data_IF_393019804209
#
_entry.id   IF_393019804209
#
_cell.length_a   1.000
_cell.length_b   1.000
_cell.length_c   1.000
_cell.angle_alpha   90.00
_cell.angle_beta   90.00
_cell.angle_gamma   90.00
#
_symmetry.space_group_name_H-M   'P 1'
#
loop_
_entity.id
_entity.type
_entity.pdbx_description
1 polymer ?
#
# COMPACT_ATOMS: atom_id res chain seq x y z
N UNK A 1 44.17 20.01 23.26
CA UNK A 1 44.18 19.37 22.04
C UNK A 1 43.90 17.88 21.94
N UNK A 2 44.22 17.33 22.93
CA UNK A 2 44.25 15.82 22.73
C UNK A 2 42.52 15.30 22.65
N UNK A 3 41.82 15.67 23.28
CA UNK A 3 40.48 15.07 23.09
C UNK A 3 39.58 15.69 21.64
N UNK A 4 40.14 16.54 21.05
CA UNK A 4 40.07 16.81 19.75
C UNK A 4 40.12 15.84 18.58
N UNK A 5 41.41 15.39 18.94
CA UNK A 5 42.26 14.79 17.98
C UNK A 5 42.09 13.15 18.06
N UNK A 6 41.16 12.67 19.55
CA UNK A 6 40.53 11.48 19.67
C UNK A 6 39.33 11.40 19.10
N UNK A 7 38.29 12.84 18.75
CA UNK A 7 37.15 12.85 18.23
C UNK A 7 37.12 12.85 16.91
N UNK A 8 38.15 13.34 16.54
CA UNK A 8 38.14 13.61 14.38
C UNK A 8 39.13 11.80 14.05
N UNK A 9 39.73 10.87 15.34
CA UNK A 9 40.15 9.77 14.42
C UNK A 9 39.07 8.38 14.92
N UNK A 10 37.97 8.66 16.14
CA UNK A 10 37.70 7.79 16.15
C UNK A 10 36.06 8.36 16.16
N UNK A 11 35.39 9.64 16.53
CA UNK A 11 34.12 9.71 16.08
C UNK A 11 33.22 10.14 14.63
N UNK A 12 34.38 10.30 13.79
CA UNK A 12 34.16 10.84 12.72
C UNK A 12 33.72 9.44 11.76
N UNK A 13 34.81 8.09 11.81
CA UNK A 13 34.62 7.24 11.22
C UNK A 13 33.06 6.67 11.61
N UNK A 14 32.84 6.64 12.59
CA UNK A 14 31.84 5.92 13.53
C UNK A 14 30.40 6.62 12.89
N UNK A 15 30.40 7.97 12.98
CA UNK A 15 29.48 8.98 12.41
C UNK A 15 29.32 8.13 10.68
N UNK A 16 30.14 8.10 10.15
CA UNK A 16 30.10 7.54 8.58
C UNK A 16 29.75 6.67 8.56
N UNK A 17 29.95 5.29 9.29
CA UNK A 17 29.28 3.78 8.93
C UNK A 17 28.42 4.36 9.50
N UNK A 18 27.21 4.72 10.61
CA UNK A 18 26.23 4.99 11.04
C UNK A 18 25.58 5.34 9.72
N UNK A 19 25.97 6.61 9.26
CA UNK A 19 25.11 7.31 8.00
C UNK A 19 25.36 6.03 7.09
N UNK A 20 26.21 4.68 6.48
CA UNK A 20 26.18 4.08 5.54
C UNK A 20 25.06 3.23 5.99
N UNK A 21 25.50 2.75 7.21
CA UNK A 21 24.18 1.84 7.76
C UNK A 21 22.65 2.34 7.58
N UNK A 22 22.39 3.69 7.87
CA UNK A 22 21.16 3.81 7.69
C UNK A 22 20.78 4.38 5.67
N UNK A 23 21.57 4.79 5.21
CA UNK A 23 21.53 4.98 4.22
C UNK A 23 21.06 3.64 3.25
N UNK A 24 21.62 2.73 3.30
CA UNK A 24 21.74 1.65 2.89
C UNK A 24 20.38 0.11 3.31
N UNK A 25 20.34 0.84 4.92
CA UNK A 25 18.88 0.03 5.20
C UNK A 25 18.07 0.90 4.44
N UNK A 26 18.04 2.11 4.58
CA UNK A 26 16.94 3.04 4.23
C UNK A 26 16.39 2.78 2.39
N UNK A 27 17.65 2.60 2.20
CA UNK A 27 17.43 2.04 0.30
C UNK A 27 17.22 0.59 -0.05
N UNK A 28 17.99 -0.20 0.79
CA UNK A 28 17.40 -2.00 0.79
C UNK A 28 15.99 -1.95 0.69
N UNK A 29 15.41 -0.95 2.17
CA UNK A 29 14.14 -1.06 1.84
C UNK A 29 13.18 -0.74 1.05
N UNK A 30 13.22 0.71 0.41
CA UNK A 30 12.97 1.31 -0.39
C UNK A 30 12.46 0.84 -1.80
N UNK A 31 13.57 -0.50 -1.98
CA UNK A 31 13.77 -1.10 -3.40
C UNK A 31 12.69 -2.22 -2.89
N UNK A 32 12.86 -2.76 -2.14
CA UNK A 32 11.93 -4.07 -1.32
C UNK A 32 10.61 -3.40 -2.15
N UNK A 33 10.05 -2.68 -1.53
CA UNK A 33 8.91 -1.78 -1.08
C UNK A 33 8.35 -1.91 -2.84
N UNK A 34 9.03 -1.30 -3.55
CA UNK A 34 9.63 -0.85 -5.08
C UNK A 34 8.72 -2.52 -5.90
N UNK A 35 9.51 -2.86 -5.42
CA UNK A 35 9.75 -4.58 -6.13
C UNK A 35 8.36 -5.39 -5.80
N UNK A 36 7.61 -4.88 -4.81
CA UNK A 36 6.48 -5.14 -3.89
C UNK A 36 5.72 -5.00 -4.85
N UNK A 37 5.27 -3.74 -4.90
CA UNK A 37 4.35 -3.00 -5.64
C UNK A 37 4.38 -3.38 -7.35
N UNK A 38 5.35 -3.51 -7.81
CA UNK A 38 5.24 -4.00 -8.87
C UNK A 38 5.06 -5.24 -9.73
N UNK A 39 5.55 -6.34 -8.68
CA UNK A 39 4.90 -7.52 -8.78
C UNK A 39 3.58 -7.24 -8.50
N UNK A 40 2.82 -6.61 -7.88
CA UNK A 40 1.21 -6.51 -7.78
C UNK A 40 0.70 -5.46 -8.76
N UNK A 41 1.23 -4.67 -9.08
CA UNK A 41 0.90 -4.16 -10.63
C UNK A 41 1.03 -5.36 -11.98
N UNK A 42 1.95 -6.21 -11.95
CA UNK A 42 1.68 -7.13 -12.53
C UNK A 42 0.97 -8.20 -12.78
N UNK A 43 0.32 -8.61 -11.16
CA UNK A 43 -0.98 -9.44 -11.11
C UNK A 43 -2.13 -8.34 -11.49
N UNK A 44 -2.11 -7.18 -11.04
CA UNK A 44 -3.59 -6.55 -11.44
C UNK A 44 -3.70 -6.50 -12.84
N UNK A 45 -2.29 -6.02 -13.71
CA UNK A 45 -2.95 -6.01 -14.99
C UNK A 45 -3.48 -7.27 -15.70
N UNK A 46 -3.32 -8.40 -14.84
CA UNK A 46 -3.97 -9.81 -15.31
C UNK A 46 -5.38 -9.98 -15.13
N UNK A 47 -5.64 -9.42 -13.81
CA UNK A 47 -6.74 -9.65 -13.56
C UNK A 47 -8.30 -9.08 -14.34
N UNK A 48 -9.29 -10.02 -14.35
CA UNK A 48 -10.50 -9.74 -15.12
C UNK A 48 -11.76 -10.30 -14.20
N UNK A 49 -12.44 -9.31 -14.14
CA UNK A 49 -13.87 -9.86 -13.98
C UNK A 49 -14.67 -9.60 -14.82
N UNK A 50 -15.26 -10.62 -15.31
CA UNK A 50 -16.62 -10.46 -16.23
C UNK A 50 -18.08 -10.14 -14.91
N UNK A 51 -18.75 -9.26 -15.10
CA UNK A 51 -20.50 -9.14 -14.72
C UNK A 51 -21.18 -9.54 -15.67
N UNK A 52 -22.64 -9.99 -15.57
CA UNK A 52 -23.53 -9.72 -16.61
C UNK A 52 -24.24 -8.35 -17.08
N UNK A 53 -23.46 -7.13 -15.81
CA UNK A 53 -23.84 -5.77 -16.40
C UNK A 53 -22.24 -5.05 -16.85
N UNK A 54 -21.97 -4.58 -18.35
CA UNK A 54 -20.70 -4.22 -18.00
C UNK A 54 -20.39 -2.90 -17.45
N UNK A 55 -21.06 -2.27 -16.85
CA UNK A 55 -20.99 -1.51 -15.74
C UNK A 55 -19.75 -2.30 -14.52
N UNK A 56 -19.88 -3.28 -14.00
CA UNK A 56 -19.72 -3.98 -13.24
C UNK A 56 -18.52 -5.05 -13.57
N UNK A 57 -18.33 -4.47 -14.77
CA UNK A 57 -17.04 -5.40 -15.26
C UNK A 57 -16.07 -4.65 -14.73
N UNK A 58 -14.87 -5.87 -14.62
CA UNK A 58 -13.20 -4.81 -14.20
C UNK A 58 -12.02 -5.58 -15.00
N UNK A 59 -11.60 -4.57 -15.91
CA UNK A 59 -10.30 -4.91 -16.16
C UNK A 59 -9.29 -4.35 -15.50
N UNK A 60 -8.25 -4.97 -14.78
CA UNK A 60 -7.38 -4.32 -14.19
C UNK A 60 -5.79 -3.57 -14.93
N UNK A 61 -5.70 -3.56 -16.54
CA UNK A 61 -5.11 -3.67 -17.29
C UNK A 61 -5.62 -2.19 -17.92
N UNK A 62 -7.00 -1.75 -17.77
CA UNK A 62 -8.10 -0.92 -17.55
C UNK A 62 -8.28 0.62 -16.26
N UNK A 63 -7.99 -0.17 -15.42
CA UNK A 63 -8.43 0.58 -13.80
C UNK A 63 -7.72 1.25 -13.81
N UNK A 64 -8.10 2.50 -13.17
CA UNK A 64 -7.29 3.71 -12.17
C UNK A 64 -7.43 3.77 -11.22
N UNK A 65 -6.28 3.33 -10.48
CA UNK A 65 -5.59 3.34 -9.19
C UNK A 65 -6.20 4.69 -8.66
N UNK A 66 -7.14 4.46 -7.49
CA UNK A 66 -7.51 6.03 -6.77
C UNK A 66 -6.71 6.18 -5.24
N UNK A 67 -6.60 4.42 -5.05
CA UNK A 67 -5.98 4.95 -3.61
C UNK A 67 -5.25 3.99 -3.47
N UNK A 68 -3.74 3.63 -3.18
CA UNK A 68 -3.19 2.50 -2.87
C UNK A 68 -2.67 2.55 -1.36
N UNK A 69 -2.63 1.44 -0.75
CA UNK A 69 -2.04 1.38 0.59
C UNK A 69 -1.46 0.38 0.71
N UNK A 70 -0.39 0.08 1.37
CA UNK A 70 0.12 -1.27 2.48
C UNK A 70 0.24 -0.90 3.60
N UNK A 71 -0.71 -2.06 3.92
CA UNK A 71 -1.12 -2.66 5.27
C UNK A 71 -0.36 -3.71 5.88
N UNK A 72 0.54 -2.97 6.93
CA UNK A 72 1.54 -3.73 7.71
C UNK A 72 0.74 -4.89 8.77
N UNK A 73 0.54 -5.64 8.77
CA UNK A 73 -0.23 -6.37 9.66
C UNK A 73 0.83 -7.18 10.15
N UNK A 74 0.69 -6.87 11.92
CA UNK A 74 2.17 -6.61 12.74
C UNK A 74 3.03 -8.13 12.77
N UNK A 75 3.16 -9.23 11.73
CA UNK A 75 3.63 -9.89 12.17
C UNK A 75 3.89 -10.93 10.57
N UNK A 76 3.47 -10.86 9.39
CA UNK A 76 3.05 -11.54 8.54
C UNK A 76 2.81 -10.42 7.25
N UNK A 77 3.76 -10.82 6.32
CA UNK A 77 3.06 -9.77 4.59
C UNK A 77 2.04 -8.70 4.95
N UNK A 78 3.41 -7.52 3.80
CA UNK A 78 2.36 -6.67 3.46
C UNK A 78 1.54 -6.62 2.20
N UNK A 79 0.07 -6.29 2.89
CA UNK A 79 -1.24 -6.57 1.91
C UNK A 79 -1.73 -5.37 1.28
N UNK A 80 -0.92 -5.83 0.32
CA UNK A 80 -1.40 -4.07 -0.89
C UNK A 80 -2.65 -4.02 -0.91
N UNK A 81 -3.32 -3.09 -0.67
CA UNK A 81 -4.71 -2.49 -1.25
C UNK A 81 -5.07 -1.55 -1.66
N UNK A 82 -6.02 -1.86 -2.64
CA UNK A 82 -5.96 -0.70 -3.51
C UNK A 82 -7.29 -0.19 -3.79
N UNK A 83 -8.04 0.92 -4.05
CA UNK A 83 -9.39 1.28 -4.47
C UNK A 83 -8.48 0.87 -6.03
N UNK A 84 -9.74 0.65 -7.25
CA UNK A 84 -9.43 0.94 -9.01
C UNK A 84 -11.09 1.49 -9.12
N UNK A 85 -10.53 2.28 -9.91
CA UNK A 85 -12.09 2.49 -10.66
C UNK A 85 -11.89 2.07 -12.35
N UNK A 86 -13.00 1.42 -12.93
CA UNK A 86 -12.85 1.50 -14.26
C UNK A 86 -13.77 2.39 -15.24
N UNK A 87 -13.72 1.93 -16.37
CA UNK A 87 -14.01 3.17 -17.31
C UNK A 87 -15.23 3.70 -17.29
N UNK A 88 -16.37 2.78 -16.83
CA UNK A 88 -17.64 3.48 -16.35
C UNK A 88 -17.92 4.23 -14.85
N UNK A 89 -16.63 4.48 -14.32
CA UNK A 89 -16.38 5.08 -13.25
C UNK A 89 -16.72 4.08 -11.58
N UNK A 90 -17.15 2.53 -11.78
CA UNK A 90 -17.58 2.27 -10.81
C UNK A 90 -16.03 1.53 -10.08
N UNK A 91 -16.46 1.35 -8.69
CA UNK A 91 -15.12 1.00 -7.62
C UNK A 91 -15.22 -0.45 -7.31
N UNK A 92 -13.63 -0.39 -7.06
CA UNK A 92 -13.20 -1.80 -7.00
C UNK A 92 -12.20 -2.08 -5.61
N UNK A 93 -12.43 -2.85 -4.31
CA UNK A 93 -11.48 -2.90 -3.75
C UNK A 93 -10.80 -4.51 -4.37
N UNK A 94 -9.17 -4.06 -3.82
CA UNK A 94 -8.72 -5.10 -4.41
C UNK A 94 -7.15 -5.27 -3.23
N UNK A 95 -7.44 -7.03 -2.71
CA UNK A 95 -6.15 -6.94 -1.88
C UNK A 95 -5.16 -7.89 -2.09
N UNK A 96 -4.04 -7.56 -2.20
CA UNK A 96 -3.07 -8.46 -2.76
C UNK A 96 -2.66 -10.04 -1.82
N UNK A 97 -3.96 -10.42 -1.18
CA UNK A 97 -3.80 -11.46 -0.55
C UNK A 97 -3.24 -12.95 -1.65
N UNK A 98 -3.07 -14.00 -1.08
CA UNK A 98 -3.19 -15.17 -1.75
C UNK A 98 -4.33 -16.28 -1.22
N UNK A 99 -5.48 -15.98 -2.19
CA UNK A 99 -5.87 -15.80 -3.46
C UNK A 99 -5.70 -14.57 -3.73
N UNK A 100 -5.83 -13.58 -4.44
CA UNK A 100 -6.42 -12.08 -4.21
C UNK A 100 -7.78 -11.79 -4.32
N UNK A 101 -8.26 -11.05 -3.32
CA UNK A 101 -9.27 -10.76 -3.03
C UNK A 101 -9.47 -9.55 -3.68
N UNK A 102 -11.08 -9.64 -4.66
CA UNK A 102 -11.50 -8.32 -5.08
C UNK A 102 -13.20 -8.23 -4.87
N UNK A 103 -13.39 -6.74 -4.70
CA UNK A 103 -14.69 -6.85 -4.43
C UNK A 103 -15.46 -5.43 -4.75
N UNK A 104 -16.64 -5.27 -5.54
CA UNK A 104 -16.94 -3.81 -6.30
C UNK A 104 -17.49 -3.49 -5.07
N UNK A 105 -17.33 -1.95 -4.79
CA UNK A 105 -17.86 -0.62 -4.25
C UNK A 105 -18.88 0.05 -3.97
N UNK A 106 -19.96 0.30 -3.36
CA UNK A 106 -20.73 1.17 -4.05
C UNK A 106 -19.82 2.55 -3.67
N UNK A 107 -20.33 3.90 -4.51
CA UNK A 107 -20.00 5.11 -4.56
C UNK A 107 -19.64 5.90 -3.20
N UNK A 108 -21.27 5.55 -2.74
CA UNK A 108 -21.59 5.83 -1.43
C UNK A 108 -20.52 5.53 -0.12
N UNK A 109 -20.27 4.06 -0.25
CA UNK A 109 -19.11 3.16 0.92
C UNK A 109 -17.42 3.90 0.87
N UNK A 110 -17.53 4.64 -0.74
CA UNK A 110 -16.19 5.01 -1.24
C UNK A 110 -16.08 6.54 -0.60
N UNK A 111 -17.12 7.26 -0.89
CA UNK A 111 -16.84 8.32 -0.53
C UNK A 111 -16.94 8.64 0.58
N UNK A 112 -17.78 7.62 1.90
CA UNK A 112 -18.11 7.58 3.44
C UNK A 112 -16.17 7.58 4.02
N UNK A 113 -15.36 6.28 3.13
CA UNK A 113 -14.19 6.22 3.07
C UNK A 113 -13.44 7.51 3.35
N UNK A 114 -13.40 7.77 1.66
CA UNK A 114 -12.46 8.59 1.60
C UNK A 114 -12.70 9.96 2.47
N UNK A 115 -14.00 10.62 2.78
CA UNK A 115 -14.17 11.73 3.62
C UNK A 115 -13.35 11.45 5.29
N UNK A 116 -13.65 9.80 6.01
CA UNK A 116 -13.09 9.72 6.69
C UNK A 116 -11.32 9.60 7.13
N UNK A 117 -11.13 9.47 5.51
CA UNK A 117 -9.46 9.43 5.58
C UNK A 117 -8.86 10.87 5.53
N UNK A 118 -9.66 11.88 5.29
CA UNK A 118 -9.06 13.62 5.34
C UNK A 118 -9.23 14.14 6.41
N UNK A 119 -10.21 13.48 7.06
CA UNK A 119 -10.64 13.80 8.61
C UNK A 119 -8.88 12.78 9.83
N UNK A 120 -8.88 12.04 9.01
CA UNK A 120 -7.93 11.43 10.64
C UNK A 120 -6.76 11.57 9.78
N UNK A 121 -5.67 12.44 10.47
CA UNK A 121 -4.37 12.83 10.78
C UNK A 121 -4.04 11.45 10.57
N UNK A 122 -2.68 10.97 9.84
CA UNK A 122 -1.96 10.12 9.35
C UNK A 122 -1.36 8.80 9.93
N UNK A 123 -2.22 9.02 11.72
CA UNK A 123 -1.51 7.54 12.19
C UNK A 123 -2.98 6.65 12.55
N UNK A 124 -3.74 7.24 12.12
CA UNK A 124 -5.33 6.02 12.37
C UNK A 124 -5.31 5.69 10.96
N UNK A 125 -4.60 4.80 10.10
CA UNK A 125 -4.52 3.96 8.63
C UNK A 125 -5.48 3.10 8.78
N UNK A 126 -5.48 1.94 9.90
CA UNK A 126 -5.96 0.66 9.95
C UNK A 126 -7.54 1.26 10.11
N UNK A 127 -8.29 1.83 9.83
CA UNK A 127 -9.88 2.08 10.06
C UNK A 127 -10.39 2.35 8.74
N UNK A 128 -9.37 2.51 7.75
CA UNK A 128 -10.22 2.78 6.73
C UNK A 128 -10.87 1.57 5.40
N UNK A 129 -9.49 0.42 5.71
CA UNK A 129 -10.32 -0.88 4.93
C UNK A 129 -11.11 -1.45 5.72
N UNK A 130 -10.96 -1.76 7.12
CA UNK A 130 -12.41 -2.19 7.94
C UNK A 130 -13.69 -2.33 7.67
N UNK A 131 -13.78 -0.67 6.90
CA UNK A 131 -14.84 -0.56 6.84
C UNK A 131 -15.75 -0.75 5.12
N UNK A 132 -14.66 -0.93 4.14
CA UNK A 132 -14.62 -1.16 3.15
C UNK A 132 -14.85 -2.33 3.38
N UNK A 133 -14.65 -3.39 4.24
CA UNK A 133 -14.42 -5.25 3.93
C UNK A 133 -15.92 -5.32 4.39
N UNK A 134 -16.65 -6.21 3.38
CA UNK A 134 -18.07 -6.47 4.26
C UNK A 134 -17.61 -6.63 5.67
N UNK A 135 -18.52 -7.10 6.23
CA UNK A 135 -18.76 -7.66 8.06
C UNK A 135 -18.26 -9.42 8.31
N UNK A 136 -18.42 -9.87 6.66
CA UNK A 136 -18.13 -11.30 6.37
C UNK A 136 -16.70 -11.82 6.45
N UNK A 137 -16.00 -10.39 6.13
CA UNK A 137 -14.52 -10.60 5.87
C UNK A 137 -13.54 -10.36 7.25
N UNK A 138 -14.21 -9.95 8.37
CA UNK A 138 -13.47 -9.86 9.74
C UNK A 138 -13.03 -10.93 10.41
N UNK A 139 -11.35 -11.65 9.97
CA UNK A 139 -11.11 -12.67 10.10
C UNK A 139 -10.75 -12.45 11.80
#
# INVERSE_FOLDING_TARGET
MTFLLIFLITGLPTLAVMYVIFFFGSYAYSRAKIKEISSADAILKKIKLKADDPKYEFDGAKAEIVVQRLEHMRYTFEDLHRICRNECGEYFLLISCSPPYICHLSQERVREAMAEMELKNKYEQDVFINKLLPKSFIV
#
